data_IF_613384713305
#
_entry.id   IF_613384713305
#
_cell.length_a   1.000
_cell.length_b   1.000
_cell.length_c   1.000
_cell.angle_alpha   90.00
_cell.angle_beta   90.00
_cell.angle_gamma   90.00
#
_symmetry.space_group_name_H-M   'P 1'
#
loop_
_entity.id
_entity.type
_entity.pdbx_description
1 polymer ?
#
# COMPACT_ATOMS: atom_id res chain seq x y z
N UNK A 1 -16.19 -36.13 -0.09
CA UNK A 1 -14.96 -35.64 -0.03
C UNK A 1 -14.63 -34.46 -0.60
N UNK A 2 -14.32 -34.67 -2.12
CA UNK A 2 -13.45 -33.29 -2.73
C UNK A 2 -14.82 -31.97 -3.13
N UNK A 3 -16.10 -32.25 -2.87
CA UNK A 3 -17.11 -31.42 -2.68
C UNK A 3 -16.82 -30.51 -1.66
N UNK A 4 -16.84 -31.28 -0.39
CA UNK A 4 -16.87 -31.04 0.95
C UNK A 4 -15.63 -29.88 1.16
N UNK A 5 -14.40 -30.17 0.88
CA UNK A 5 -13.32 -29.18 0.86
C UNK A 5 -13.13 -28.03 -0.31
N UNK A 6 -13.66 -28.20 -1.62
CA UNK A 6 -14.28 -27.59 -2.44
C UNK A 6 -15.12 -26.06 -1.81
N UNK A 7 -16.39 -26.92 -1.83
CA UNK A 7 -16.97 -26.05 -0.36
C UNK A 7 -16.45 -24.85 0.94
N UNK A 8 -15.53 -25.62 1.71
CA UNK A 8 -15.00 -25.33 2.63
C UNK A 8 -14.07 -24.03 1.85
N UNK A 9 -13.31 -24.02 1.18
CA UNK A 9 -12.61 -23.66 0.33
C UNK A 9 -13.34 -22.11 0.01
N UNK A 10 -14.34 -22.17 -0.62
CA UNK A 10 -15.12 -21.16 -0.96
C UNK A 10 -15.55 -19.96 0.61
N UNK A 11 -16.02 -20.88 1.00
CA UNK A 11 -16.56 -20.10 2.24
C UNK A 11 -15.18 -19.99 3.23
N UNK A 12 -13.99 -20.08 2.98
CA UNK A 12 -13.01 -19.96 3.86
C UNK A 12 -12.13 -18.61 2.98
N UNK A 13 -12.57 -18.37 1.68
CA UNK A 13 -11.98 -17.60 0.56
C UNK A 13 -13.02 -16.59 0.89
N UNK A 14 -14.49 -16.11 0.63
CA UNK A 14 -15.32 -15.60 0.49
C UNK A 14 -16.15 -15.29 1.58
N UNK A 15 -16.13 -15.69 2.69
CA UNK A 15 -17.11 -15.71 3.53
C UNK A 15 -16.57 -15.61 4.98
N UNK A 16 -15.57 -16.42 5.24
CA UNK A 16 -15.18 -16.63 6.69
C UNK A 16 -13.82 -16.10 6.78
N UNK A 17 -13.58 -15.06 6.72
CA UNK A 17 -12.07 -14.19 6.21
C UNK A 17 -12.27 -13.04 6.99
N UNK A 18 -11.03 -12.25 6.48
CA UNK A 18 -11.16 -11.06 7.07
C UNK A 18 -11.84 -9.79 6.23
N UNK A 19 -12.48 -9.42 6.07
CA UNK A 19 -13.07 -8.46 5.42
C UNK A 19 -12.96 -6.56 5.08
N UNK A 20 -11.92 -6.47 4.72
CA UNK A 20 -11.03 -5.08 5.00
C UNK A 20 -10.75 -4.36 3.36
N UNK A 21 -10.00 -3.40 3.83
CA UNK A 21 -9.57 -2.80 2.70
C UNK A 21 -8.03 -3.08 2.29
N UNK A 22 -7.67 -4.31 2.78
CA UNK A 22 -6.58 -4.80 2.69
C UNK A 22 -6.73 -6.15 1.81
N UNK A 23 -7.58 -6.70 2.06
CA UNK A 23 -8.20 -7.96 1.21
C UNK A 23 -8.41 -7.09 0.16
N UNK A 24 -9.31 -6.43 -0.20
CA UNK A 24 -10.08 -5.78 -1.20
C UNK A 24 -8.57 -5.43 -2.61
N UNK A 25 -7.59 -4.58 -1.96
CA UNK A 25 -6.67 -4.37 -2.67
C UNK A 25 -5.58 -5.68 -2.92
N UNK A 26 -5.48 -6.71 -2.25
CA UNK A 26 -4.38 -7.52 -2.91
C UNK A 26 -5.00 -8.58 -3.71
N UNK A 27 -6.55 -8.75 -3.40
CA UNK A 27 -7.29 -9.80 -4.41
C UNK A 27 -7.04 -8.59 -6.09
N UNK A 28 -7.59 -7.22 -5.49
CA UNK A 28 -7.28 -6.37 -7.03
C UNK A 28 -6.13 -6.55 -7.88
N UNK A 29 -5.01 -6.75 -7.05
CA UNK A 29 -3.75 -6.88 -7.95
C UNK A 29 -3.83 -8.38 -8.46
N UNK A 30 -4.41 -8.95 -7.67
CA UNK A 30 -4.32 -10.84 -8.75
C UNK A 30 -5.04 -10.98 -9.96
N UNK A 31 -6.29 -9.40 -10.33
CA UNK A 31 -7.43 -9.83 -11.11
C UNK A 31 -6.69 -8.83 -11.74
N UNK A 32 -5.40 -8.00 -11.68
CA UNK A 32 -4.59 -7.16 -12.94
C UNK A 32 -4.40 -7.83 -14.43
N UNK A 33 -4.86 -8.01 -15.53
CA UNK A 33 -3.78 -8.88 -16.45
C UNK A 33 -2.02 -9.11 -16.53
N UNK A 34 -1.73 -9.96 -16.57
CA UNK A 34 -0.71 -10.79 -16.74
C UNK A 34 0.32 -9.59 -17.25
N UNK A 35 1.48 -9.52 -16.60
CA UNK A 35 2.71 -8.80 -16.93
C UNK A 35 2.39 -7.22 -17.57
N UNK A 36 1.35 -6.50 -16.96
CA UNK A 36 0.58 -5.20 -17.29
C UNK A 36 1.28 -4.46 -16.41
N UNK A 37 1.46 -4.80 -15.23
CA UNK A 37 2.00 -3.42 -14.11
C UNK A 37 3.63 -3.44 -14.63
N UNK A 38 3.68 -1.74 -15.02
CA UNK A 38 5.34 -1.52 -15.20
C UNK A 38 5.84 -1.44 -14.06
N UNK A 39 5.22 -0.66 -13.09
CA UNK A 39 5.75 -0.22 -11.19
C UNK A 39 5.07 -1.07 -10.55
N UNK A 40 5.29 -1.89 -9.73
CA UNK A 40 4.99 -2.53 -8.28
C UNK A 40 5.62 -1.68 -7.11
N UNK A 41 4.61 -1.41 -6.52
CA UNK A 41 4.58 -0.74 -4.70
C UNK A 41 4.15 -1.29 -3.93
N UNK A 42 5.77 -1.71 -2.97
CA UNK A 42 5.34 -2.38 -1.89
C UNK A 42 5.70 -1.88 -0.80
N UNK A 43 5.19 -1.81 0.47
CA UNK A 43 5.21 -1.54 1.75
C UNK A 43 4.15 -1.24 2.67
N UNK A 44 3.74 -0.28 3.64
CA UNK A 44 2.61 0.06 4.33
C UNK A 44 1.52 0.85 3.86
N UNK A 45 1.20 1.07 4.91
CA UNK A 45 -0.07 3.01 4.04
C UNK A 45 0.28 3.32 3.37
N UNK A 46 1.42 4.30 3.82
CA UNK A 46 2.10 5.40 3.05
C UNK A 46 2.02 5.16 1.51
N UNK A 47 2.10 3.79 0.99
CA UNK A 47 2.64 3.39 -0.23
C UNK A 47 1.23 4.14 -1.43
N UNK A 48 0.22 3.06 -0.48
CA UNK A 48 -1.43 2.80 -1.24
C UNK A 48 -2.05 3.95 -0.72
N UNK A 49 -2.01 5.24 0.32
CA UNK A 49 -2.42 6.31 0.27
C UNK A 49 -1.72 7.50 -0.47
N UNK A 50 -0.33 7.14 -0.69
CA UNK A 50 0.65 8.48 -1.12
C UNK A 50 0.43 8.49 -2.88
N UNK A 51 0.05 7.25 -3.42
CA UNK A 51 0.38 7.45 -5.12
C UNK A 51 -0.71 6.71 -5.48
N UNK A 52 -1.73 7.67 -6.05
CA UNK A 52 -2.73 7.15 -7.26
C UNK A 52 -2.05 6.39 -8.43
N UNK A 53 -2.54 5.17 -8.94
CA UNK A 53 -2.28 4.11 -10.31
C UNK A 53 -2.81 5.25 -11.26
N UNK A 54 -3.84 5.46 -11.46
CA UNK A 54 -5.06 6.27 -12.32
C UNK A 54 -4.59 7.22 -12.66
N UNK A 55 -4.17 8.49 -11.81
CA UNK A 55 -3.36 9.94 -12.36
C UNK A 55 -1.89 9.37 -12.90
N UNK A 56 -1.32 8.08 -12.47
CA UNK A 56 0.04 8.08 -12.96
C UNK A 56 -0.44 7.89 -14.13
N UNK A 57 -0.98 6.66 -14.48
CA UNK A 57 -1.34 5.97 -15.89
C UNK A 57 -1.64 7.83 -16.61
N UNK A 58 -2.58 8.50 -15.97
CA UNK A 58 -2.88 9.65 -17.30
C UNK A 58 -1.79 10.23 -17.35
N UNK A 59 -0.86 10.32 -16.45
CA UNK A 59 -0.18 11.50 -16.53
C UNK A 59 1.16 11.08 -17.34
N UNK A 60 1.67 9.46 -17.18
CA UNK A 60 2.91 9.32 -17.65
C UNK A 60 3.14 8.11 -18.17
N UNK A 61 1.44 7.77 -18.81
CA UNK A 61 1.25 6.41 -19.69
C UNK A 61 2.02 5.24 -18.63
N UNK A 62 2.66 5.33 -17.23
CA UNK A 62 3.11 4.45 -16.31
C UNK A 62 1.58 3.69 -15.06
N UNK A 63 1.46 2.24 -15.54
CA UNK A 63 1.05 1.22 -14.82
C UNK A 63 1.58 1.05 -13.67
N UNK A 64 0.66 1.39 -12.61
CA UNK A 64 1.06 0.75 -11.25
C UNK A 64 0.28 0.11 -10.32
N UNK A 65 0.81 -0.48 -9.14
CA UNK A 65 -0.28 -1.05 -8.51
C UNK A 65 0.37 -1.44 -7.15
N UNK A 66 -0.17 -0.26 -5.81
CA UNK A 66 0.00 -0.72 -4.64
C UNK A 66 -0.04 -2.18 -3.77
N UNK A 67 0.89 -3.10 -4.15
CA UNK A 67 0.51 -4.58 -3.42
C UNK A 67 1.41 -4.28 -1.94
N UNK A 68 0.60 -3.61 -0.91
CA UNK A 68 0.97 -2.69 -0.14
C UNK A 68 -0.40 -3.03 1.32
N UNK A 69 0.25 -3.39 2.54
CA UNK A 69 -0.89 -3.51 3.27
C UNK A 69 -0.83 -2.34 4.71
N UNK A 70 -1.49 -2.44 5.63
CA UNK A 70 -1.23 -1.29 6.64
C UNK A 70 -0.38 -2.45 7.88
N UNK A 71 0.53 -1.17 7.96
CA UNK A 71 1.55 -1.53 9.04
C UNK A 71 2.64 -2.96 8.45
N UNK A 72 2.61 -3.25 7.32
CA UNK A 72 3.52 -4.26 6.49
C UNK A 72 4.45 -3.94 7.03
N UNK A 73 5.00 -5.60 7.58
CA UNK A 73 6.07 -6.00 8.30
C UNK A 73 7.63 -6.38 7.30
N UNK A 74 8.56 -6.28 7.99
CA UNK A 74 10.20 -6.69 7.03
C UNK A 74 9.96 -8.08 6.41
N UNK A 75 9.57 -9.23 7.52
CA UNK A 75 8.98 -10.15 6.97
C UNK A 75 7.96 -10.54 5.84
N UNK A 76 7.46 -9.72 5.63
CA UNK A 76 6.64 -9.90 4.36
C UNK A 76 7.19 -9.25 2.73
N UNK A 77 7.93 -8.41 2.84
CA UNK A 77 8.87 -7.88 1.85
C UNK A 77 9.55 -8.78 0.81
N UNK A 78 9.82 -10.14 1.43
CA UNK A 78 10.50 -10.97 0.73
C UNK A 78 9.07 -11.72 -0.05
N UNK A 79 8.26 -11.96 0.78
CA UNK A 79 7.10 -12.58 -0.13
C UNK A 79 6.19 -11.66 -0.89
N UNK A 80 6.36 -10.19 -0.78
CA UNK A 80 5.25 -9.46 -1.53
C UNK A 80 6.36 -9.24 -3.32
N UNK A 81 7.29 -9.22 -3.00
CA UNK A 81 8.37 -9.57 -4.40
C UNK A 81 7.58 -10.91 -5.22
N UNK A 82 8.06 -12.05 -4.55
CA UNK A 82 7.73 -13.52 -5.25
C UNK A 82 5.88 -13.36 -5.56
N UNK A 83 5.64 -12.72 -4.59
CA UNK A 83 4.01 -12.57 -5.29
C UNK A 83 3.77 -11.36 -6.60
N UNK A 84 4.73 -10.39 -6.62
CA UNK A 84 4.49 -9.89 -7.30
C UNK A 84 5.00 -10.93 -9.01
N UNK A 85 5.98 -11.09 -8.87
CA UNK A 85 7.04 -11.84 -9.84
C UNK A 85 5.89 -13.08 -10.20
N UNK A 86 5.00 -13.40 -9.45
CA UNK A 86 4.12 -14.57 -10.22
C UNK A 86 3.00 -14.34 -10.99
N UNK A 87 3.24 -13.28 -11.09
CA UNK A 87 1.83 -12.73 -11.68
C UNK A 87 2.28 -11.21 -12.90
N UNK A 88 3.45 -10.94 -12.20
CA UNK A 88 3.69 -9.28 -13.02
C UNK A 88 4.70 -9.59 -13.41
N UNK A 89 5.72 -8.97 -14.11
CA UNK A 89 7.24 -8.38 -14.57
C UNK A 89 7.47 -7.21 -14.51
N UNK A 90 7.30 -6.64 -13.36
CA UNK A 90 7.34 -5.06 -13.26
C UNK A 90 8.51 -4.75 -13.83
N UNK A 91 9.00 -3.14 -14.84
CA UNK A 91 10.37 -2.46 -14.37
C UNK A 91 10.82 -1.85 -13.37
N UNK A 92 9.79 -1.89 -12.20
CA UNK A 92 10.47 -1.34 -11.65
C UNK A 92 9.88 -1.79 -10.03
N UNK A 93 10.72 -2.39 -8.95
CA UNK A 93 9.72 -2.25 -7.95
C UNK A 93 9.73 -1.33 -6.90
N UNK A 94 9.28 -0.27 -6.21
CA UNK A 94 9.78 0.63 -5.37
C UNK A 94 8.74 0.01 -3.84
N UNK A 95 10.07 0.36 -3.42
CA UNK A 95 10.21 -0.22 -1.48
C UNK A 95 10.19 0.69 -0.57
N UNK A 96 9.01 0.45 0.18
CA UNK A 96 8.48 1.61 1.05
C UNK A 96 9.34 1.45 2.71
N UNK A 97 10.42 1.67 3.03
CA UNK A 97 11.34 1.13 3.99
C UNK A 97 11.14 1.42 5.68
N UNK A 98 9.58 1.60 6.08
CA UNK A 98 9.39 2.40 6.96
C UNK A 98 8.91 1.03 8.31
N UNK A 99 9.11 -0.07 7.57
CA UNK A 99 9.04 -1.74 8.23
C UNK A 99 10.27 -1.70 8.81
N UNK A 100 11.51 -0.99 8.36
CA UNK A 100 12.84 -1.45 9.40
C UNK A 100 12.77 -0.33 10.04
N UNK A 101 12.11 1.02 10.62
CA UNK A 101 12.63 1.97 10.96
C UNK A 101 12.00 2.30 12.49
N UNK A 102 10.83 0.65 12.58
CA UNK A 102 10.06 0.77 13.50
C UNK A 102 11.14 0.41 15.58
N UNK A 103 10.75 1.20 16.36
CA UNK A 103 11.20 0.79 17.74
C UNK A 103 10.44 -0.01 18.59
N UNK A 104 9.04 -0.50 17.70
CA UNK A 104 8.20 -1.42 18.33
C UNK A 104 8.05 -2.90 17.76
N UNK A 105 7.74 -3.62 18.55
CA UNK A 105 7.48 -5.19 17.53
C UNK A 105 6.40 -5.50 16.71
N UNK A 106 6.42 -4.72 16.09
CA UNK A 106 5.26 -4.84 14.25
C UNK A 106 5.68 -5.81 14.14
N UNK A 107 6.74 -6.49 13.82
CA UNK A 107 6.78 -8.22 13.58
C UNK A 107 6.30 -9.08 14.03
N UNK A 108 5.61 -8.44 15.38
CA UNK A 108 5.49 -9.62 16.63
C UNK A 108 3.32 -9.29 16.26
N UNK A 109 2.80 -8.17 16.28
CA UNK A 109 1.22 -8.27 15.86
C UNK A 109 0.97 -8.94 14.88
N UNK A 110 0.15 -10.04 15.41
CA UNK A 110 -0.63 -10.55 14.81
C UNK A 110 -1.66 -9.91 14.07
N UNK A 111 -1.90 -8.47 14.26
CA UNK A 111 -2.73 -8.00 13.23
C UNK A 111 -1.70 -7.66 11.80
N UNK A 112 -0.60 -7.43 11.98
CA UNK A 112 -0.02 -6.61 11.23
C UNK A 112 0.92 -8.08 10.07
N UNK A 113 0.67 -8.91 10.62
CA UNK A 113 1.20 -10.03 9.74
C UNK A 113 -0.15 -10.72 9.07
N UNK A 114 -1.50 -10.68 9.79
CA UNK A 114 -2.59 -10.93 9.16
C UNK A 114 -3.12 -9.90 8.19
N UNK A 115 -2.81 -8.55 8.31
CA UNK A 115 -3.01 -7.78 7.04
C UNK A 115 -2.46 -7.96 6.00
N UNK A 116 -1.37 -8.83 5.61
CA UNK A 116 -0.70 -9.40 4.46
C UNK A 116 -1.30 -10.68 4.33
N UNK A 117 -0.87 -11.58 5.22
CA UNK A 117 -1.06 -12.97 4.98
C UNK A 117 -2.12 -13.72 4.76
N UNK A 118 -3.24 -13.44 5.26
CA UNK A 118 -4.18 -14.13 5.58
C UNK A 118 -4.88 -13.52 3.74
N UNK A 119 -4.40 -12.29 3.18
CA UNK A 119 -5.02 -11.70 1.74
C UNK A 119 -3.80 -12.67 0.85
N UNK A 120 -2.80 -13.27 0.94
CA UNK A 120 -2.16 -14.30 0.33
C UNK A 120 -2.69 -15.45 -0.38
N UNK A 121 -3.49 -15.99 -1.61
CA UNK A 121 -3.45 -17.30 -1.93
C UNK A 121 -2.91 -18.20 -1.22
N UNK A 122 -2.93 -19.83 -0.76
CA UNK A 122 -2.44 -20.88 -0.46
C UNK A 122 -1.49 -21.39 -2.00
N UNK A 123 -0.32 -20.50 -1.50
CA UNK A 123 0.76 -21.01 -2.49
C UNK A 123 1.92 -21.22 -2.10
N UNK A 124 3.11 -21.80 -2.29
CA UNK A 124 4.27 -21.82 -2.07
C UNK A 124 5.06 -20.77 -1.17
N UNK A 125 4.56 -19.35 -1.65
CA UNK A 125 5.03 -18.38 -1.14
C UNK A 125 4.71 -18.39 0.66
N UNK A 126 3.36 -18.37 0.51
CA UNK A 126 2.76 -18.20 1.50
C UNK A 126 3.23 -19.62 2.43
N UNK A 127 3.23 -20.55 1.78
CA UNK A 127 4.09 -21.66 3.10
C UNK A 127 5.09 -21.42 3.61
N UNK A 128 6.46 -20.69 2.40
CA UNK A 128 7.56 -20.30 3.15
C UNK A 128 7.20 -19.18 4.24
N UNK A 129 6.35 -18.03 4.09
CA UNK A 129 5.75 -17.20 5.22
C UNK A 129 5.70 -18.04 6.32
N UNK A 130 4.64 -18.49 6.32
CA UNK A 130 4.22 -19.07 7.38
C UNK A 130 4.94 -19.81 8.27
N UNK A 131 5.87 -20.62 7.85
CA UNK A 131 6.81 -21.75 8.26
C UNK A 131 8.28 -20.84 8.41
N UNK A 132 8.24 -19.61 7.61
CA UNK A 132 9.76 -19.20 7.91
C UNK A 132 9.89 -18.03 9.33
N UNK A 133 8.84 -17.92 9.00
CA UNK A 133 8.52 -16.58 10.34
C UNK A 133 8.01 -16.41 11.57
N UNK A 134 9.11 -16.26 12.53
CA UNK A 134 8.94 -16.73 14.06
C UNK A 134 7.86 -16.56 14.72
N UNK A 135 7.42 -15.21 14.59
CA UNK A 135 6.47 -14.89 15.25
C UNK A 135 5.40 -15.74 14.79
N UNK A 136 5.08 -16.08 13.73
CA UNK A 136 3.54 -16.85 13.02
C UNK A 136 4.17 -18.18 13.74
N UNK A 137 4.99 -18.91 13.84
CA UNK A 137 5.63 -19.97 14.62
C UNK A 137 4.92 -20.05 15.75
N UNK A 138 5.21 -18.77 16.49
CA UNK A 138 4.93 -18.44 18.53
C UNK A 138 3.35 -18.34 18.04
N UNK A 139 2.64 -17.81 17.31
CA UNK A 139 0.74 -17.88 17.18
C UNK A 139 0.26 -19.09 17.18
N UNK A 140 0.72 -20.25 16.54
CA UNK A 140 0.48 -21.37 15.77
C UNK A 140 -0.06 -21.25 14.06
N UNK A 141 0.68 -21.84 13.39
CA UNK A 141 0.37 -22.02 12.13
C UNK A 141 -1.36 -22.12 11.73
N UNK A 142 -1.55 -23.15 12.34
CA UNK A 142 -2.95 -23.67 11.91
C UNK A 142 -4.04 -22.08 11.70
N UNK A 143 -3.79 -21.52 12.30
CA UNK A 143 -5.15 -20.24 11.59
C UNK A 143 -4.44 -19.39 10.60
N UNK A 144 -3.21 -19.45 10.05
CA UNK A 144 -2.76 -18.71 9.31
C UNK A 144 -2.76 -19.86 7.40
N UNK A 145 -3.14 -20.99 8.12
CA UNK A 145 -3.76 -21.98 6.96
C UNK A 145 -4.93 -22.41 5.96
N UNK A 146 -5.49 -21.86 7.51
CA UNK A 146 -6.66 -22.31 7.86
C UNK A 146 -7.78 -20.72 8.57
N UNK A 147 -7.66 -19.74 7.70
CA UNK A 147 -8.40 -18.30 8.25
C UNK A 147 -9.31 -18.59 9.04
N UNK A 148 -10.41 -19.78 8.24
CA UNK A 148 -11.72 -20.06 9.18
C UNK A 148 -12.00 -20.33 10.08
N UNK A 149 -10.84 -21.09 11.41
CA UNK A 149 -10.95 -21.12 12.39
C UNK A 149 -10.28 -19.76 13.00
N UNK A 150 -10.14 -18.80 12.62
CA UNK A 150 -10.23 -17.02 12.98
C UNK A 150 -11.22 -16.57 12.87
N UNK A 151 -11.72 -16.53 12.16
CA UNK A 151 -13.11 -15.77 11.41
C UNK A 151 -14.15 -16.38 11.18
N UNK A 152 -14.04 -17.68 12.06
CA UNK A 152 -15.29 -18.41 12.11
C UNK A 152 -17.02 -17.60 12.66
N UNK A 153 -16.62 -16.32 13.02
CA UNK A 153 -17.80 -16.12 13.95
C UNK A 153 -17.96 -14.44 13.34
N UNK A 154 -17.37 -14.00 12.11
CA UNK A 154 -17.66 -12.40 11.03
C UNK A 154 -19.12 -12.65 10.87
N UNK A 155 -19.60 -13.62 10.83
CA UNK A 155 -21.03 -13.67 10.52
C UNK A 155 -21.59 -12.70 11.50
N UNK A 156 -21.18 -12.91 12.73
CA UNK A 156 -21.63 -11.89 13.92
C UNK A 156 -22.16 -10.41 13.63
N UNK A 157 -21.04 -9.98 12.56
CA UNK A 157 -20.67 -8.34 12.17
C UNK A 157 -21.65 -7.99 11.13
N UNK A 158 -22.02 -8.54 9.99
CA UNK A 158 -22.98 -8.54 9.40
C UNK A 158 -24.36 -7.24 9.90
N UNK A 159 -24.25 -6.18 8.81
CA UNK A 159 -23.88 -6.79 7.22
C UNK A 159 -22.70 -5.90 6.72
N UNK A 160 -21.58 -5.33 7.41
CA UNK A 160 -20.58 -4.69 7.08
C UNK A 160 -19.86 -5.95 6.44
N UNK A 161 -19.42 -7.13 6.76
CA UNK A 161 -18.37 -7.91 5.60
C UNK A 161 -19.46 -8.42 4.78
N UNK A 162 -20.91 -8.64 5.13
CA UNK A 162 -20.90 -8.74 3.56
C UNK A 162 -21.64 -8.06 2.56
N UNK A 163 -21.18 -6.30 2.81
CA UNK A 163 -21.05 -5.45 1.69
C UNK A 163 -19.87 -5.58 1.21
N UNK A 164 -18.60 -5.90 1.97
CA UNK A 164 -17.34 -6.13 1.40
C UNK A 164 -16.97 -7.17 0.79
N UNK A 165 -17.65 -8.57 1.31
CA UNK A 165 -17.43 -9.30 0.39
C UNK A 165 -18.24 -9.77 -1.01
N UNK A 166 -19.23 -9.13 -1.39
CA UNK A 166 -20.21 -8.35 -2.35
C UNK A 166 -19.33 -7.68 -3.23
N UNK A 167 -18.50 -6.31 -2.76
CA UNK A 167 -17.82 -5.41 -3.45
C UNK A 167 -16.80 -6.01 -4.24
N UNK A 168 -16.05 -7.29 -3.89
CA UNK A 168 -14.70 -8.35 -3.77
C UNK A 168 -15.54 -9.01 -5.16
N UNK A 169 -16.46 -9.66 -5.25
CA UNK A 169 -16.78 -10.69 -5.83
C UNK A 169 -17.63 -9.76 -7.48
N UNK A 170 -18.00 -8.71 -7.22
CA UNK A 170 -18.38 -7.01 -8.39
C UNK A 170 -16.51 -6.99 -8.42
N UNK A 171 -16.10 -6.76 -7.99
CA UNK A 171 -15.03 -6.69 -8.67
C UNK A 171 -13.93 -7.50 -9.44
N UNK A 172 -14.03 -9.14 -8.70
CA UNK A 172 -13.50 -10.42 -9.60
C UNK A 172 -14.18 -10.45 -10.77
N UNK A 173 -15.98 -10.22 -10.94
CA UNK A 173 -16.50 -9.60 -11.86
C UNK A 173 -15.85 -9.10 -13.05
N UNK A 174 -15.74 -7.89 -12.73
CA UNK A 174 -15.04 -6.72 -13.21
C UNK A 174 -14.34 -6.91 -14.13
N UNK A 175 -12.88 -7.45 -13.32
CA UNK A 175 -11.51 -7.98 -14.06
C UNK A 175 -10.56 -7.34 -13.49
N UNK A 176 -10.88 -5.89 -13.00
CA UNK A 176 -10.41 -4.81 -12.29
C UNK A 176 -10.54 -4.15 -11.30
N UNK A 177 -9.72 -2.79 -10.47
CA UNK A 177 -10.49 -1.90 -9.92
C UNK A 177 -10.39 -1.04 -10.01
N UNK A 178 -11.57 0.76 -9.69
CA UNK A 178 -10.85 1.91 -10.58
C UNK A 178 -9.91 2.16 -9.74
N UNK A 179 -9.73 2.37 -8.46
CA UNK A 179 -8.79 3.27 -7.73
C UNK A 179 -7.40 2.25 -7.64
N UNK A 180 -7.26 1.04 -8.32
CA UNK A 180 -6.22 0.05 -9.01
C UNK A 180 -5.43 -0.06 -7.62
N UNK A 181 -6.56 -0.30 -6.40
CA UNK A 181 -5.56 -0.46 -4.86
C UNK A 181 -5.51 1.11 -3.91
N UNK A 182 -5.54 1.93 -4.53
CA UNK A 182 -5.68 3.27 -3.78
C UNK A 182 -6.39 3.77 -2.97
N UNK A 183 -5.95 4.10 -1.84
CA UNK A 183 -6.97 4.20 -0.59
C UNK A 183 -6.89 5.53 -0.13
N UNK A 184 -7.75 6.69 0.50
CA UNK A 184 -7.19 7.97 0.85
C UNK A 184 -8.34 8.17 2.17
N UNK A 185 -8.12 9.60 2.61
CA UNK A 185 -9.29 9.89 3.65
C UNK A 185 -9.83 11.29 3.63
N UNK A 186 -11.07 11.53 3.77
CA UNK A 186 -11.31 13.34 3.99
C UNK A 186 -11.22 13.95 5.05
N UNK A 187 -10.06 13.93 5.52
CA UNK A 187 -9.18 15.15 6.54
C UNK A 187 -8.11 15.63 6.17
N UNK A 188 -8.23 16.28 6.80
CA UNK A 188 -6.75 17.80 6.53
C UNK A 188 -6.04 17.64 7.88
N UNK A 189 -4.75 17.54 7.84
CA UNK A 189 -4.14 17.80 9.27
C UNK A 189 -4.15 19.80 9.48
N UNK A 190 -4.39 19.97 10.71
CA UNK A 190 -4.46 21.39 11.08
C UNK A 190 -3.22 21.36 12.25
N UNK A 191 -2.31 21.82 12.16
CA UNK A 191 -1.29 22.55 12.74
C UNK A 191 -1.56 23.41 14.21
N UNK A 192 -2.09 22.94 15.39
CA UNK A 192 -2.41 23.82 16.34
C UNK A 192 -0.46 24.06 16.87
N UNK A 193 -0.79 25.15 17.40
CA UNK A 193 0.89 25.87 18.06
C UNK A 193 1.42 25.39 18.83
N UNK A 194 1.42 24.49 19.74
CA UNK A 194 1.89 23.56 20.07
C UNK A 194 2.58 22.62 19.24
N UNK A 195 2.00 21.69 18.31
CA UNK A 195 2.38 20.71 17.33
C UNK A 195 3.50 21.54 16.36
N UNK A 196 2.82 23.02 15.87
CA UNK A 196 4.22 23.36 15.22
C UNK A 196 5.68 23.60 15.57
N UNK A 197 5.18 24.26 17.46
CA UNK A 197 6.26 24.08 17.94
C UNK A 197 7.31 23.35 18.67
N UNK A 198 6.77 21.80 17.69
CA UNK A 198 7.12 20.25 17.82
C UNK A 198 7.97 20.06 17.12
N UNK A 199 7.37 20.69 15.75
CA UNK A 199 7.93 20.44 14.55
C UNK A 199 9.87 20.34 14.24
N UNK A 200 10.68 19.84 13.77
CA UNK A 200 12.20 19.79 14.09
C UNK A 200 12.52 19.86 12.25
N UNK A 201 13.78 20.64 11.64
CA UNK A 201 14.37 21.24 10.94
C UNK A 201 14.44 19.52 10.19
N UNK A 202 14.78 18.75 9.28
CA UNK A 202 15.00 17.54 8.85
C UNK A 202 16.59 18.26 8.13
N UNK A 203 17.75 17.52 8.41
CA UNK A 203 19.13 17.40 8.86
C UNK A 203 19.75 16.05 8.77
N UNK A 204 21.23 15.90 8.46
CA UNK A 204 22.31 14.96 8.05
C UNK A 204 22.85 13.72 9.62
N UNK A 205 21.75 14.08 10.61
CA UNK A 205 21.72 13.23 11.79
C UNK A 205 21.33 11.35 11.63
N UNK A 206 22.17 10.58 12.18
CA UNK A 206 22.11 9.59 11.78
C UNK A 206 22.06 8.58 13.08
N UNK A 207 20.92 8.16 13.49
CA UNK A 207 20.81 7.29 14.20
C UNK A 207 20.98 5.56 14.29
N UNK A 208 21.67 4.76 14.81
CA UNK A 208 21.93 3.33 14.72
C UNK A 208 19.92 3.13 14.61
N UNK A 209 19.85 1.86 13.43
CA UNK A 209 18.67 0.92 13.56
C UNK A 209 18.75 0.17 15.23
N UNK A 210 17.27 0.17 15.12
CA UNK A 210 16.99 -1.12 16.31
C UNK A 210 18.35 -2.08 16.11
N UNK A 211 18.77 -3.08 17.03
CA UNK A 211 19.68 -4.11 16.38
C UNK A 211 18.73 -5.20 15.26
N UNK A 212 17.29 -5.41 15.90
CA UNK A 212 16.62 -6.46 15.44
C UNK A 212 15.84 -6.03 14.18
N UNK A 213 15.80 -4.77 13.24
CA UNK A 213 15.43 -4.06 12.23
C UNK A 213 17.02 -3.78 11.59
N UNK A 214 17.85 -3.58 12.34
CA UNK A 214 19.18 -3.29 11.11
C UNK A 214 19.93 -4.63 10.80
N UNK A 215 18.81 -5.73 11.53
CA UNK A 215 19.10 -6.89 11.08
C UNK A 215 18.27 -7.75 9.62
N UNK A 216 17.60 -7.55 10.01
CA UNK A 216 16.15 -7.81 9.05
C UNK A 216 16.38 -6.60 7.68
N UNK A 217 16.85 -5.79 8.07
CA UNK A 217 17.17 -4.68 6.78
C UNK A 217 18.48 -5.41 6.02
N UNK A 218 19.48 -6.08 6.30
CA UNK A 218 20.65 -6.52 5.79
C UNK A 218 20.54 -7.93 5.42
N UNK A 219 19.60 -8.68 6.21
CA UNK A 219 18.77 -10.25 5.47
C UNK A 219 18.15 -9.77 4.26
N UNK A 220 17.27 -8.79 4.29
CA UNK A 220 16.02 -8.60 3.08
C UNK A 220 17.46 -7.96 2.26
N UNK A 221 18.18 -7.04 2.20
CA UNK A 221 19.28 -6.65 0.89
C UNK A 221 20.53 -8.02 0.73
N UNK A 222 21.01 -8.84 1.73
CA UNK A 222 21.51 -10.00 1.16
C UNK A 222 20.68 -10.80 0.05
N UNK A 223 19.27 -11.04 0.49
CA UNK A 223 18.73 -11.54 -0.25
C UNK A 223 18.18 -10.84 -1.74
N UNK A 224 18.11 -9.62 -2.26
CA UNK A 224 18.03 -8.62 -2.82
C UNK A 224 19.20 -9.22 -3.87
N UNK A 225 20.60 -9.22 -3.35
CA UNK A 225 21.87 -9.28 -4.24
C UNK A 225 22.35 -10.90 -4.65
N UNK A 226 21.50 -11.43 -3.26
CA UNK A 226 21.73 -13.16 -4.23
C UNK A 226 20.49 -13.65 -5.44
N UNK A 227 19.54 -12.78 -5.19
CA UNK A 227 18.14 -12.84 -6.27
C UNK A 227 18.97 -11.90 -7.94
N UNK A 228 19.74 -10.93 -7.30
CA UNK A 228 20.62 -10.12 -8.58
C UNK A 228 19.45 -9.35 -8.84
N UNK A 229 18.76 -8.83 -8.50
CA UNK A 229 17.64 -8.06 -8.55
C UNK A 229 18.00 -6.46 -8.72
N UNK A 230 18.08 -6.10 -10.02
CA UNK A 230 18.42 -4.73 -10.58
C UNK A 230 17.23 -3.86 -10.91
N UNK A 231 15.98 -4.58 -10.32
CA UNK A 231 14.92 -3.16 -10.99
C UNK A 231 14.13 -2.69 -9.57
N UNK A 232 15.41 -2.43 -8.27
CA UNK A 232 14.88 -2.11 -7.02
C UNK A 232 14.96 -0.71 -7.03
N UNK A 233 13.50 -0.08 -6.43
CA UNK A 233 13.95 1.23 -5.81
C UNK A 233 13.30 1.48 -4.39
N UNK A 234 14.34 1.35 -3.55
CA UNK A 234 13.81 1.88 -2.32
C UNK A 234 13.31 3.70 -1.44
N UNK A 235 12.55 3.67 -1.36
CA UNK A 235 11.78 5.56 -0.73
C UNK A 235 11.50 5.14 0.82
N UNK A 236 11.39 6.34 1.45
CA UNK A 236 11.09 7.28 2.15
C UNK A 236 10.00 8.05 1.73
N UNK A 237 8.58 7.99 2.23
CA UNK A 237 7.67 9.06 2.01
C UNK A 237 7.99 10.29 2.87
N UNK A 238 7.56 11.65 2.13
CA UNK A 238 7.41 12.73 3.12
C UNK A 238 6.58 12.94 4.09
N UNK A 239 7.45 13.25 5.43
CA UNK A 239 6.27 13.53 6.76
C UNK A 239 6.53 14.49 7.04
N UNK A 240 5.60 15.00 8.07
CA UNK A 240 5.97 15.90 8.96
C UNK A 240 6.93 15.50 10.17
N UNK A 241 8.21 15.82 10.42
CA UNK A 241 9.15 15.57 11.33
C UNK A 241 8.92 16.46 12.35
N UNK A 242 8.72 15.60 13.81
CA UNK A 242 8.62 15.88 14.98
C UNK A 242 9.32 15.30 16.11
N UNK A 243 9.11 16.00 16.91
CA UNK A 243 10.54 15.36 18.44
C UNK A 243 10.12 14.24 18.70
N UNK A 244 9.05 13.41 18.54
CA UNK A 244 8.55 12.01 18.78
C UNK A 244 9.00 11.00 17.34
N UNK A 245 8.99 11.67 16.59
CA UNK A 245 9.11 11.08 15.09
C UNK A 245 11.02 11.34 14.98
N UNK A 246 11.51 12.14 15.45
CA UNK A 246 12.79 12.51 14.92
C UNK A 246 13.62 11.15 15.04
N UNK A 247 13.53 10.41 15.63
CA UNK A 247 14.60 9.23 16.16
C UNK A 247 14.17 8.09 14.72
N UNK A 248 12.97 8.08 14.05
CA UNK A 248 12.66 7.24 13.00
C UNK A 248 13.03 7.73 11.87
N UNK A 249 13.01 9.35 11.93
CA UNK A 249 13.33 10.06 10.47
C UNK A 249 15.17 9.87 10.57
N UNK A 250 15.56 9.76 11.41
CA UNK A 250 17.63 9.75 11.40
C UNK A 250 18.08 8.29 11.55
N UNK A 251 17.13 7.41 11.98
CA UNK A 251 17.53 6.02 11.64
C UNK A 251 16.93 5.78 9.80
N UNK A 252 15.96 6.11 9.53
CA UNK A 252 16.11 6.28 7.98
C UNK A 252 17.10 7.00 6.94
N UNK A 253 17.81 7.76 7.90
CA UNK A 253 19.32 8.44 6.81
C UNK A 253 20.37 7.60 7.02
N UNK A 254 20.13 6.26 7.85
CA UNK A 254 21.25 5.28 8.39
C UNK A 254 20.35 3.81 7.67
N UNK A 255 19.67 3.95 7.35
CA UNK A 255 19.00 3.00 6.83
C UNK A 255 19.15 3.09 4.97
N UNK A 256 19.59 4.62 4.56
CA UNK A 256 19.84 4.73 3.17
C UNK A 256 21.03 4.66 2.95
N UNK A 257 22.09 4.57 4.18
CA UNK A 257 23.46 4.81 3.96
C UNK A 257 23.78 3.04 3.92
N UNK A 258 23.02 2.57 4.69
CA UNK A 258 22.95 1.03 4.07
C UNK A 258 22.73 0.64 2.94
N UNK A 259 21.58 1.00 2.38
CA UNK A 259 21.00 0.62 1.25
C UNK A 259 21.83 0.94 -0.20
N UNK A 260 22.69 2.01 0.27
CA UNK A 260 23.74 2.85 -0.99
C UNK A 260 24.99 1.78 -0.93
N UNK A 261 25.21 1.53 0.31
CA UNK A 261 26.66 0.39 0.51
C UNK A 261 26.45 -0.93 -0.21
N UNK A 262 25.12 -1.45 -0.87
CA UNK A 262 24.67 -2.56 -1.49
C UNK A 262 24.26 -2.30 -2.74
N UNK A 263 24.82 -1.16 -3.25
CA UNK A 263 24.43 -0.38 -4.68
C UNK A 263 23.03 -0.51 -4.95
N UNK A 264 22.02 -0.46 -4.59
CA UNK A 264 20.64 0.22 -5.07
C UNK A 264 20.35 1.49 -4.75
N UNK A 265 19.62 1.66 -5.84
CA UNK A 265 19.09 3.23 -6.03
C UNK A 265 17.69 3.32 -4.69
N UNK A 266 17.85 4.76 -4.30
CA UNK A 266 17.01 5.09 -2.91
C UNK A 266 16.98 6.37 -3.48
N UNK A 267 15.50 6.71 -2.98
CA UNK A 267 15.12 8.21 -2.44
C UNK A 267 14.92 8.66 -1.15
N UNK A 268 15.05 9.34 -0.49
CA UNK A 268 14.63 9.56 0.33
C UNK A 268 13.90 11.41 0.49
N UNK A 269 12.46 11.22 0.40
CA UNK A 269 11.21 12.25 0.14
C UNK A 269 11.24 12.85 1.43
N UNK A 270 11.73 12.23 2.51
CA UNK A 270 11.47 13.16 3.82
C UNK A 270 13.12 14.39 3.89
N UNK A 271 13.62 14.72 2.90
CA UNK A 271 15.26 15.69 2.52
C UNK A 271 15.27 15.79 1.11
N UNK A 272 13.79 15.37 0.60
CA UNK A 272 13.47 15.74 -0.55
C UNK A 272 12.82 17.69 -0.72
N UNK A 273 13.42 18.54 -1.60
CA UNK A 273 13.32 20.32 -1.25
C UNK A 273 11.48 20.47 -1.57
N UNK A 274 11.34 19.38 -2.84
CA UNK A 274 9.68 19.31 -3.41
C UNK A 274 8.63 18.59 -2.79
N UNK A 275 9.30 17.36 -2.12
CA UNK A 275 8.36 16.71 -1.34
C UNK A 275 7.91 17.43 0.30
N UNK A 276 9.06 18.17 0.82
CA UNK A 276 8.75 18.83 1.92
C UNK A 276 8.55 19.91 2.02
N UNK A 277 8.34 20.31 0.49
CA UNK A 277 7.38 21.70 0.60
C UNK A 277 5.99 21.88 0.31
N UNK A 278 5.68 20.56 1.07
CA UNK A 278 4.22 20.59 0.96
C UNK A 278 3.48 20.56 2.28
N UNK A 279 2.25 21.83 2.60
CA UNK A 279 1.97 22.53 3.80
C UNK A 279 1.11 21.51 4.07
N UNK A 280 0.96 21.58 5.65
CA UNK A 280 -0.04 20.94 6.06
C UNK A 280 -1.30 20.10 5.87
N UNK A 281 -2.09 21.26 5.11
CA UNK A 281 -2.97 20.53 4.59
C UNK A 281 -3.30 19.98 3.46
N UNK A 282 -1.73 19.12 3.26
CA UNK A 282 -1.56 18.03 1.86
C UNK A 282 -1.70 16.97 2.58
N UNK A 283 -1.34 16.82 4.08
CA UNK A 283 -1.66 15.47 4.98
C UNK A 283 -3.01 15.61 5.59
N UNK A 284 -3.48 14.19 5.79
CA UNK A 284 -3.82 13.75 6.73
C UNK A 284 -3.92 13.40 8.19
N UNK A 285 -2.17 13.06 8.21
CA UNK A 285 -1.48 13.08 9.88
C UNK A 285 -0.53 13.60 9.55
N UNK A 286 0.88 13.14 10.09
CA UNK A 286 1.78 13.78 10.41
C UNK A 286 2.81 12.26 9.55
N UNK A 287 2.10 11.47 9.07
CA UNK A 287 2.96 10.09 8.30
C UNK A 287 2.21 10.18 7.02
N UNK A 288 1.01 10.65 6.53
CA UNK A 288 0.29 10.28 5.53
C UNK A 288 0.02 11.64 5.10
N UNK A 289 -0.55 11.38 3.56
CA UNK A 289 -0.84 12.02 2.51
C UNK A 289 -2.11 11.74 2.19
N UNK A 290 -2.90 13.21 2.37
CA UNK A 290 -4.66 12.78 1.72
C UNK A 290 -4.31 12.96 0.45
N UNK A 291 -5.90 13.29 -0.35
CA UNK A 291 -5.91 13.13 -1.77
C UNK A 291 -5.36 14.70 -2.22
N UNK A 292 -4.72 15.72 -1.98
CA UNK A 292 -4.41 17.15 -2.07
C UNK A 292 -2.87 16.42 -2.58
N UNK A 293 -2.06 16.07 -1.56
CA UNK A 293 -0.90 15.75 -1.02
C UNK A 293 -0.22 14.53 -2.06
N UNK A 294 -1.08 13.40 -2.03
CA UNK A 294 -1.27 11.98 -2.68
C UNK A 294 -1.28 12.56 -4.11
N UNK A 295 -1.71 13.45 -4.67
CA UNK A 295 -2.23 13.87 -6.50
C UNK A 295 -0.99 14.66 -6.35
N UNK A 296 -0.62 16.03 -5.88
CA UNK A 296 0.80 16.46 -6.24
C UNK A 296 2.02 15.43 -6.34
N UNK A 297 2.18 14.58 -4.84
CA UNK A 297 2.88 13.10 -5.06
C UNK A 297 3.49 12.51 -5.99
N UNK A 298 2.26 11.94 -7.06
CA UNK A 298 1.81 11.30 -7.67
C UNK A 298 2.28 11.78 -8.96
N UNK A 299 2.14 12.95 -9.29
CA UNK A 299 3.12 13.91 -10.74
C UNK A 299 4.27 14.07 -9.94
N UNK A 300 4.75 14.56 -9.27
CA UNK A 300 5.93 14.35 -8.66
C UNK A 300 6.89 12.84 -8.68
N UNK A 301 6.40 12.22 -8.47
CA UNK A 301 7.05 11.07 -8.07
C UNK A 301 6.94 10.18 -9.61
N UNK A 302 5.89 10.45 -10.50
CA UNK A 302 6.14 9.80 -11.79
C UNK A 302 6.49 10.51 -12.49
N UNK A 303 6.94 12.02 -12.42
CA UNK A 303 8.30 13.08 -13.07
C UNK A 303 10.02 12.32 -13.20
N UNK A 304 9.68 11.71 -11.65
CA UNK A 304 11.19 11.38 -11.10
C UNK A 304 11.32 10.23 -12.23
N UNK A 305 10.35 8.74 -12.01
CA UNK A 305 10.53 7.58 -12.73
C UNK A 305 10.43 7.76 -14.48
N UNK A 306 9.46 9.18 -15.24
CA UNK A 306 9.86 9.30 -16.44
C UNK A 306 10.97 9.31 -16.61
N UNK A 307 11.75 10.35 -16.44
CA UNK A 307 12.73 11.37 -16.18
C UNK A 307 14.14 10.53 -15.79
N UNK A 308 14.25 10.13 -14.72
CA UNK A 308 15.28 9.41 -14.07
C UNK A 308 15.53 8.25 -14.34
N UNK A 309 14.58 7.15 -14.20
CA UNK A 309 14.73 6.14 -13.91
C UNK A 309 14.13 5.22 -14.98
N UNK A 310 13.57 6.12 -16.25
CA UNK A 310 13.33 6.13 -18.08
C UNK A 310 12.27 4.80 -17.73
N UNK A 311 11.86 4.48 -17.02
CA UNK A 311 10.32 3.69 -17.05
C UNK A 311 9.51 4.14 -18.48
N UNK A 312 9.90 3.27 -19.28
CA UNK A 312 8.82 3.09 -20.45
C UNK A 312 7.60 2.68 -20.07
N UNK A 313 6.22 3.27 -20.96
CA UNK A 313 5.49 2.42 -21.46
C UNK A 313 4.95 0.90 -21.26
N UNK A 314 4.46 0.24 -21.11
CA UNK A 314 4.57 -1.29 -21.50
C UNK A 314 2.77 -0.81 -22.63
N UNK A 315 2.82 -1.42 -23.51
CA UNK A 315 2.00 -1.58 -24.78
C UNK A 315 0.60 -2.85 -24.02
N UNK A 316 -0.24 -2.17 -24.00
CA UNK A 316 -1.43 -2.63 -23.29
C UNK A 316 -2.50 -3.01 -24.45
N UNK A 317 -2.75 -4.39 -24.00
CA UNK A 317 -4.08 -5.05 -25.09
C UNK A 317 -5.06 -3.83 -24.96
N UNK A 318 -5.97 -3.76 -26.22
CA UNK A 318 -7.13 -2.71 -26.18
C UNK A 318 -8.20 -3.01 -25.01
N UNK A 319 -8.04 -4.04 -24.50
CA UNK A 319 -9.20 -4.08 -22.93
C UNK A 319 -8.34 -3.84 -21.70
N UNK A 320 -7.25 -4.21 -22.05
CA UNK A 320 -6.13 -3.68 -20.50
C UNK A 320 -6.12 -1.92 -20.36
N UNK A 321 -6.18 -1.08 -22.04
CA UNK A 321 -6.27 -0.05 -22.16
C UNK A 321 -7.37 1.01 -21.75
N UNK A 322 -8.70 -0.35 -22.47
CA UNK A 322 -9.80 0.30 -21.87
C UNK A 322 -10.20 0.47 -20.19
N UNK A 323 -10.08 -0.59 -19.59
CA UNK A 323 -9.93 -0.69 -18.12
C UNK A 323 -8.55 0.49 -17.35
N UNK A 324 -7.63 0.80 -18.18
CA UNK A 324 -6.79 1.78 -17.50
C UNK A 324 -7.79 3.18 -17.63
N UNK A 325 -8.19 3.27 -18.55
CA UNK A 325 -8.82 4.58 -19.01
C UNK A 325 -10.02 4.82 -18.28
N UNK A 326 -10.57 3.76 -17.98
CA UNK A 326 -12.08 3.51 -17.24
C UNK A 326 -11.67 3.88 -15.46
N UNK A 327 -10.18 3.63 -15.16
CA UNK A 327 -9.82 4.05 -13.64
C UNK A 327 -9.24 6.01 -14.13
N UNK A 328 -9.08 6.15 -15.07
CA UNK A 328 -8.61 7.90 -14.92
C UNK A 328 -10.36 8.23 -14.95
N UNK A 329 -10.94 7.97 -15.60
CA UNK A 329 -12.32 8.50 -15.80
C UNK A 329 -13.14 8.33 -13.88
N UNK A 330 -12.91 7.51 -13.49
CA UNK A 330 -13.07 7.12 -12.48
C UNK A 330 -12.73 7.98 -11.15
N UNK A 331 -11.39 7.87 -11.76
CA UNK A 331 -10.42 9.16 -10.35
C UNK A 331 -10.66 9.95 -10.46
N UNK A 332 -11.05 10.68 -11.63
CA UNK A 332 -11.43 12.55 -11.91
C UNK A 332 -12.92 12.65 -10.78
N UNK A 333 -14.07 11.77 -11.46
CA UNK A 333 -15.03 11.62 -10.75
C UNK A 333 -14.62 11.52 -8.96
N UNK A 334 -14.09 10.28 -8.44
CA UNK A 334 -13.62 10.41 -7.28
C UNK A 334 -12.88 11.39 -6.61
N UNK A 335 -11.92 12.33 -7.48
CA UNK A 335 -11.35 13.18 -6.82
C UNK A 335 -12.31 14.81 -6.19
N UNK A 336 -13.39 14.55 -7.65
CA UNK A 336 -14.07 15.98 -7.15
C UNK A 336 -15.36 14.99 -5.74
N UNK A 337 -15.59 14.04 -6.10
CA UNK A 337 -16.62 13.94 -4.88
C UNK A 337 -15.67 13.22 -3.58
N UNK A 338 -14.33 13.32 -3.41
CA UNK A 338 -13.92 13.25 -2.05
C UNK A 338 -13.26 15.14 -1.86
N UNK A 339 -13.06 15.97 -2.71
CA UNK A 339 -13.20 17.19 -2.45
C UNK A 339 -14.34 17.78 -1.90
N UNK A 340 -15.23 17.09 -2.55
CA UNK A 340 -16.81 17.84 -1.65
C UNK A 340 -17.22 17.79 -0.48
N UNK A 341 -16.61 15.98 -0.42
CA UNK A 341 -16.04 15.34 0.95
C UNK A 341 -15.51 16.38 2.01
N UNK A 342 -14.16 16.51 1.64
CA UNK A 342 -13.54 17.64 2.56
C UNK A 342 -14.01 18.71 2.58
N UNK A 343 -14.74 19.31 1.63
CA UNK A 343 -15.48 20.32 2.32
C UNK A 343 -16.50 20.57 3.65
N UNK A 344 -17.63 19.15 3.24
CA UNK A 344 -18.98 19.32 4.11
C UNK A 344 -18.32 19.19 5.83
N UNK A 345 -16.71 18.17 5.62
CA UNK A 345 -16.02 17.61 6.96
C UNK A 345 -15.88 18.51 8.08
N UNK A 346 -17.07 19.48 8.32
CA UNK A 346 -16.28 20.63 9.46
C UNK A 346 -15.78 20.41 10.50
N UNK A 347 -16.30 18.87 10.81
CA UNK A 347 -15.20 18.41 12.24
C UNK A 347 -13.97 17.68 11.95
N UNK A 348 -13.42 18.15 11.04
CA UNK A 348 -12.43 17.29 10.59
C UNK A 348 -12.29 15.50 11.05
N UNK A 349 -13.27 14.99 10.76
CA UNK A 349 -13.27 13.47 11.25
C UNK A 349 -12.99 12.88 10.26
N UNK A 350 -12.44 11.85 10.21
CA UNK A 350 -11.72 10.68 9.61
C UNK A 350 -12.64 9.66 8.76
N UNK A 351 -12.78 10.22 7.15
CA UNK A 351 -13.67 9.48 6.49
C UNK A 351 -13.16 8.48 5.45
N UNK A 352 -12.88 7.19 5.37
CA UNK A 352 -12.10 6.79 4.19
C UNK A 352 -12.44 6.50 3.24
N UNK A 353 -11.90 6.77 2.53
CA UNK A 353 -12.27 6.36 0.75
C UNK A 353 -11.35 5.10 0.58
N UNK A 354 -11.92 4.37 0.74
CA UNK A 354 -11.88 2.80 -0.41
C UNK A 354 -12.67 2.27 -1.40
N UNK A 355 -12.11 1.48 -2.36
CA UNK A 355 -13.21 1.19 -3.40
C UNK A 355 -14.30 -0.20 -2.76
N UNK A 356 -15.22 0.07 -2.98
CA UNK A 356 -16.20 -0.89 -2.56
C UNK A 356 -17.63 -0.16 -3.25
N UNK A 357 -18.59 -1.08 -3.79
CA UNK A 357 -19.77 -1.20 -4.16
C UNK A 357 -20.28 0.46 -3.89
N UNK A 358 -20.56 0.48 -2.03
CA UNK A 358 -20.96 1.53 -2.14
C UNK A 358 -20.58 2.90 -2.50
N UNK A 359 -18.77 2.87 -1.87
CA UNK A 359 -18.22 4.30 -2.54
C UNK A 359 -18.80 4.54 -4.17
N UNK A 360 -18.24 3.40 -5.06
CA UNK A 360 -18.56 3.46 -6.43
C UNK A 360 -20.11 4.27 -6.90
N UNK A 361 -21.29 3.68 -6.45
CA UNK A 361 -22.38 4.50 -6.05
C UNK A 361 -22.35 5.55 -5.45
N UNK A 362 -22.28 6.34 -4.60
CA UNK A 362 -22.01 7.48 -4.14
C UNK A 362 -21.29 8.80 -4.93
N UNK A 363 -20.31 8.29 -5.54
CA UNK A 363 -18.95 8.88 -6.41
C UNK A 363 -20.17 9.05 -8.18
N UNK A 364 -20.92 8.06 -8.34
CA UNK A 364 -21.49 7.97 -9.53
C UNK A 364 -22.69 9.24 -9.36
N UNK A 365 -23.13 9.06 -8.37
CA UNK A 365 -24.62 9.63 -7.95
C UNK A 365 -24.50 10.98 -7.88
N UNK A 366 -22.99 11.34 -7.12
CA UNK A 366 -22.78 12.90 -6.91
C UNK A 366 -22.46 13.48 -8.12
N UNK A 367 -21.40 12.77 -9.49
CA UNK A 367 -21.23 13.17 -10.76
C UNK A 367 -22.94 13.27 -11.80
N UNK A 368 -23.54 12.51 -11.34
CA UNK A 368 -25.34 12.52 -12.31
C UNK A 368 -25.59 13.97 -11.43
N UNK A 369 -25.37 14.16 -10.13
CA UNK A 369 -26.33 15.65 -9.87
C UNK A 369 -25.55 16.65 -9.98
N UNK A 370 -24.14 16.54 -10.23
CA UNK A 370 -23.27 17.82 -10.58
C UNK A 370 -23.49 18.46 -12.27
N UNK A 371 -23.41 17.07 -13.00
CA UNK A 371 -23.61 17.35 -14.39
C UNK A 371 -24.56 18.46 -14.68
#
# INVERSE_FOLDING_TARGET
MLLSAFVIGLLQEYVLCHHDANRLRIDGFYIEDKDTIDVALIGSSEMYSGISPALMYEKYGVTSYPYATASSTSAAMKTQIKEIERTQNPKLIVIEINCFLYATDNEELESSIRNYIDNVPLNWNKVEYIEGTQAVRNMGRREFYFPIIKYHNVWNDFPEPWNKMVSRITQDMRGYTYLRGYKTTAQKLELTEKVYNSTLPVDETRNKLEPRYGKYLREFLDYCKEQQYDNLLFVRFPHIVRKDTYKRFTRGNTAFDLIGQYCFDYINFERDETAMSYPPEDYYNFDHLNIYGSTKFTEYFGSILKNKFKISETELNEESARQWNESVDFWHQFYDYTDYRFQENKENKKIEFFETNDLIKKVEAYTAKNK
#
